data_IF_359077874940
#
_entry.id   IF_359077874940
#
_cell.length_a   1.000
_cell.length_b   1.000
_cell.length_c   1.000
_cell.angle_alpha   90.00
_cell.angle_beta   90.00
_cell.angle_gamma   90.00
#
_symmetry.space_group_name_H-M   'P 1'
#
loop_
_entity.id
_entity.type
_entity.pdbx_description
1 polymer ?
#
# COMPACT_ATOMS: atom_id res chain seq x y z
N UNK A 1 35.75 -13.57 8.96
CA UNK A 1 34.33 -13.64 9.97
C UNK A 1 34.04 -12.33 9.96
N UNK A 2 33.38 -11.56 8.91
CA UNK A 2 33.10 -10.26 9.17
C UNK A 2 31.47 -10.49 9.09
N UNK A 3 31.04 -9.88 10.17
CA UNK A 3 29.90 -9.22 10.74
C UNK A 3 29.10 -8.31 9.80
N UNK A 4 28.24 -9.29 8.56
CA UNK A 4 27.22 -8.52 7.96
C UNK A 4 26.19 -7.22 8.38
N UNK A 5 26.96 -6.23 8.70
CA UNK A 5 26.53 -5.27 9.10
C UNK A 5 25.14 -4.89 8.89
N UNK A 6 24.53 -5.76 7.96
CA UNK A 6 23.06 -5.33 7.40
C UNK A 6 21.85 -6.11 8.48
N UNK A 7 22.48 -7.07 9.09
CA UNK A 7 21.56 -8.23 9.88
C UNK A 7 20.91 -7.40 10.58
N UNK A 8 21.62 -7.01 11.42
CA UNK A 8 21.05 -5.97 12.82
C UNK A 8 20.16 -4.93 12.55
N UNK A 9 20.83 -4.13 11.13
CA UNK A 9 20.00 -2.67 10.76
C UNK A 9 18.63 -3.15 10.31
N UNK A 10 19.01 -4.69 9.42
CA UNK A 10 17.28 -5.02 8.35
C UNK A 10 16.23 -5.28 9.50
N UNK A 11 16.80 -5.41 10.85
CA UNK A 11 15.66 -5.92 12.22
C UNK A 11 14.77 -4.28 12.31
N UNK A 12 15.52 -3.24 12.39
CA UNK A 12 15.33 -2.03 13.03
C UNK A 12 14.67 -1.23 11.45
N UNK A 13 14.68 -1.29 9.81
CA UNK A 13 15.14 0.12 9.18
C UNK A 13 13.06 -0.99 8.49
N UNK A 14 12.76 -2.11 9.20
CA UNK A 14 11.60 -2.81 8.30
C UNK A 14 10.23 -2.06 8.44
N UNK A 15 10.06 -1.34 9.77
CA UNK A 15 9.13 -0.24 10.34
C UNK A 15 9.29 1.08 9.60
N UNK A 16 10.36 1.46 9.35
CA UNK A 16 10.96 3.29 8.87
C UNK A 16 11.15 2.97 7.53
N UNK A 17 10.55 1.75 6.47
CA UNK A 17 10.54 2.63 5.37
C UNK A 17 9.48 3.11 4.73
N UNK A 18 9.57 4.28 4.16
CA UNK A 18 8.71 5.68 3.55
C UNK A 18 7.31 4.71 3.02
N UNK A 19 5.98 5.54 4.01
CA UNK A 19 4.85 5.36 3.38
C UNK A 19 4.95 5.46 1.21
N UNK A 20 4.45 5.10 0.65
CA UNK A 20 4.82 4.85 -0.57
C UNK A 20 3.98 5.96 -1.12
N UNK A 21 4.97 7.10 -2.03
CA UNK A 21 4.49 8.00 -2.70
C UNK A 21 3.52 7.68 -3.64
N UNK A 22 3.08 6.63 -3.62
CA UNK A 22 2.00 5.96 -4.96
C UNK A 22 0.56 5.83 -4.16
N UNK A 23 0.96 5.82 -2.99
CA UNK A 23 -0.72 6.06 -2.12
C UNK A 23 -2.12 6.03 -3.00
N UNK A 24 -1.60 7.56 -3.38
CA UNK A 24 -2.64 8.48 -4.30
C UNK A 24 -3.54 8.17 -5.50
N UNK A 25 -2.98 7.11 -5.51
CA UNK A 25 -2.87 6.31 -7.33
C UNK A 25 -3.71 4.91 -6.84
N UNK A 26 -3.86 3.91 -5.49
CA UNK A 26 -4.52 3.07 -5.57
C UNK A 26 -5.66 3.38 -4.35
N UNK A 27 -6.84 3.19 -4.53
CA UNK A 27 -7.84 3.12 -3.52
C UNK A 27 -7.49 1.67 -2.73
N UNK A 28 -7.80 2.24 -1.46
CA UNK A 28 -8.20 1.36 -0.22
C UNK A 28 -9.38 1.67 0.30
N UNK A 29 -9.37 0.37 1.35
CA UNK A 29 -10.62 0.33 2.25
C UNK A 29 -10.37 1.49 3.55
N UNK A 30 -10.52 2.15 3.58
CA UNK A 30 -9.65 2.37 5.35
C UNK A 30 -10.75 1.45 6.13
N UNK A 31 -9.51 0.95 7.33
CA UNK A 31 -9.75 0.07 8.31
C UNK A 31 -10.19 1.23 9.81
N UNK A 32 -11.66 0.67 9.43
CA UNK A 32 -12.79 1.82 10.69
C UNK A 32 -12.62 0.76 11.93
N UNK A 33 -12.19 -0.10 12.45
CA UNK A 33 -11.69 -0.72 13.81
C UNK A 33 -11.50 0.53 15.05
N UNK A 34 -10.45 1.20 14.47
CA UNK A 34 -10.14 2.16 15.57
C UNK A 34 -11.67 3.17 16.04
N UNK A 35 -12.61 2.99 15.43
CA UNK A 35 -13.24 3.44 15.79
C UNK A 35 -14.65 2.52 17.24
N UNK A 36 -14.08 1.36 17.31
CA UNK A 36 -14.34 0.35 18.35
C UNK A 36 -14.11 1.21 19.70
N UNK A 37 -12.88 1.63 19.55
CA UNK A 37 -12.03 2.45 21.27
C UNK A 37 -12.60 3.61 21.16
N UNK A 38 -13.90 4.18 20.30
CA UNK A 38 -14.61 5.99 20.74
C UNK A 38 -15.69 4.90 21.21
N UNK A 39 -16.29 3.46 21.64
CA UNK A 39 -17.31 2.91 23.10
C UNK A 39 -16.74 2.83 24.26
N UNK A 40 -15.28 2.82 24.41
CA UNK A 40 -14.77 2.77 25.49
C UNK A 40 -15.20 3.84 26.96
N UNK A 41 -15.37 3.50 27.59
CA UNK A 41 -16.46 4.75 29.06
C UNK A 41 -14.83 5.74 29.61
N UNK A 42 -13.86 4.70 29.21
CA UNK A 42 -12.58 5.53 29.79
C UNK A 42 -11.23 6.21 29.72
N UNK A 43 -11.55 6.71 27.80
CA UNK A 43 -11.08 7.05 27.14
C UNK A 43 -10.04 8.72 27.87
N UNK A 44 -8.94 8.26 27.37
CA UNK A 44 -7.76 9.33 27.69
C UNK A 44 -7.80 10.62 26.87
N UNK A 45 -8.15 12.07 26.97
CA UNK A 45 -8.14 12.99 26.16
C UNK A 45 -6.51 13.05 24.95
N UNK A 46 -5.64 12.35 25.04
CA UNK A 46 -4.79 11.72 24.06
C UNK A 46 -5.44 10.42 23.39
N UNK A 47 -5.80 9.60 23.51
CA UNK A 47 -5.93 8.78 22.77
C UNK A 47 -7.23 9.37 21.71
N UNK A 48 -8.29 10.36 22.42
CA UNK A 48 -9.20 10.48 21.68
C UNK A 48 -8.90 11.97 20.79
N UNK A 49 -7.31 12.44 21.10
CA UNK A 49 -7.03 13.75 20.12
C UNK A 49 -6.55 12.55 18.92
N UNK A 50 -5.57 11.56 18.99
CA UNK A 50 -4.68 10.70 18.40
C UNK A 50 -6.17 9.87 17.33
N UNK A 51 -7.80 9.68 17.79
CA UNK A 51 -8.14 9.12 17.16
C UNK A 51 -9.10 10.55 16.18
N UNK A 52 -8.88 11.30 17.15
CA UNK A 52 -9.46 12.80 15.76
C UNK A 52 -8.84 13.36 15.21
N UNK A 53 -7.27 12.59 15.04
CA UNK A 53 -6.49 13.37 14.09
C UNK A 53 -6.07 12.27 12.86
N UNK A 54 -6.55 10.72 13.39
CA UNK A 54 -6.68 10.27 11.99
C UNK A 54 -8.18 10.00 11.11
N UNK A 55 -9.29 10.28 12.18
CA UNK A 55 -10.29 10.41 11.26
C UNK A 55 -9.99 11.50 10.49
N UNK A 56 -9.54 13.23 10.40
CA UNK A 56 -9.32 14.25 9.81
C UNK A 56 -8.36 13.65 8.55
N UNK A 57 -7.53 12.62 8.75
CA UNK A 57 -6.47 12.13 7.97
C UNK A 57 -7.18 11.59 6.86
N UNK A 58 -8.26 10.78 7.13
CA UNK A 58 -8.87 9.80 6.68
C UNK A 58 -9.82 10.66 5.70
N UNK A 59 -11.52 11.76 5.81
CA UNK A 59 -11.83 12.31 5.40
C UNK A 59 -10.98 13.11 4.34
N UNK A 60 -9.55 13.61 4.64
CA UNK A 60 -9.09 14.13 3.24
C UNK A 60 -9.15 13.11 2.32
N UNK A 61 -8.36 12.01 2.92
CA UNK A 61 -8.61 10.99 1.74
C UNK A 61 -9.63 10.51 0.84
N UNK A 62 -10.42 10.24 1.86
CA UNK A 62 -12.09 9.70 0.83
C UNK A 62 -12.67 11.49 -0.18
N UNK A 63 -12.05 12.84 0.39
CA UNK A 63 -12.41 13.68 -0.47
C UNK A 63 -12.04 13.45 -1.52
N UNK A 64 -10.49 13.47 -1.49
CA UNK A 64 -9.46 13.59 -2.45
C UNK A 64 -9.64 12.48 -3.48
N UNK A 65 -10.30 11.05 -3.08
CA UNK A 65 -10.67 10.65 -4.40
C UNK A 65 -11.93 10.70 -4.70
N UNK A 66 -12.77 11.00 -3.98
CA UNK A 66 -14.09 11.05 -4.40
C UNK A 66 -14.29 12.33 -5.55
N UNK A 67 -13.49 13.16 -5.70
CA UNK A 67 -12.86 14.50 -6.56
C UNK A 67 -12.52 13.51 -7.85
N UNK A 68 -11.24 12.82 -7.52
CA UNK A 68 -11.00 12.03 -8.81
C UNK A 68 -11.56 10.95 -9.54
N UNK A 69 -12.64 10.33 -8.42
CA UNK A 69 -13.37 9.55 -9.49
C UNK A 69 -14.49 10.47 -10.18
N UNK A 70 -15.26 10.99 -9.52
CA UNK A 70 -16.19 11.76 -10.79
C UNK A 70 -15.37 12.38 -11.50
N UNK A 71 -14.49 13.09 -11.47
CA UNK A 71 -13.93 13.93 -12.67
C UNK A 71 -13.15 12.73 -13.90
N UNK A 72 -13.02 11.46 -13.16
CA UNK A 72 -13.24 10.49 -14.38
C UNK A 72 -14.06 9.38 -14.90
N UNK A 73 -15.57 9.75 -13.70
CA UNK A 73 -16.73 8.98 -14.54
C UNK A 73 -16.94 9.74 -15.56
N UNK A 74 -16.81 10.86 -16.11
CA UNK A 74 -16.88 11.86 -17.30
C UNK A 74 -15.92 11.77 -18.61
N UNK A 75 -14.91 10.65 -18.49
CA UNK A 75 -14.14 10.66 -19.84
C UNK A 75 -14.20 8.60 -20.10
N UNK A 76 -14.04 8.80 -20.81
CA UNK A 76 -14.28 7.11 -21.71
C UNK A 76 -13.44 5.67 -20.74
N UNK A 77 -14.54 5.05 -19.86
CA UNK A 77 -13.95 4.35 -19.26
C UNK A 77 -13.18 2.83 -19.50
N UNK A 78 -11.91 2.83 -19.29
CA UNK A 78 -11.44 1.99 -19.86
C UNK A 78 -10.91 1.00 -19.03
N UNK A 79 -10.75 -0.38 -18.94
CA UNK A 79 -10.41 -1.36 -17.81
C UNK A 79 -8.71 -1.39 -17.87
N UNK A 80 -8.17 -1.25 -16.52
CA UNK A 80 -6.97 -0.85 -16.37
C UNK A 80 -6.01 -1.96 -15.08
N UNK A 81 -4.73 -2.32 -15.51
CA UNK A 81 -4.24 -2.57 -14.51
C UNK A 81 -3.48 -1.67 -14.61
N UNK A 82 -3.13 -1.72 -12.68
CA UNK A 82 -2.14 -1.17 -11.98
C UNK A 82 -1.33 -2.13 -10.63
N UNK A 83 0.06 -1.95 -10.84
CA UNK A 83 1.27 -2.94 -11.01
C UNK A 83 1.79 -1.43 -9.76
N UNK A 84 2.55 -1.90 -8.80
CA UNK A 84 3.67 -1.09 -7.98
C UNK A 84 4.42 -2.16 -7.83
N UNK A 85 5.78 -2.17 -8.42
CA UNK A 85 6.87 -2.72 -7.75
C UNK A 85 7.57 -1.80 -6.45
N UNK A 86 7.35 -2.23 -4.92
CA UNK A 86 7.76 -1.61 -4.36
C UNK A 86 8.91 -1.91 -3.78
N UNK A 87 9.69 -3.30 -3.06
CA UNK A 87 10.83 -3.58 -2.09
C UNK A 87 11.53 -5.21 -2.69
N UNK A 88 12.11 -5.36 -2.50
CA UNK A 88 12.61 -7.00 -2.49
C UNK A 88 13.56 -7.27 -1.28
N UNK A 89 13.66 -8.24 -1.10
CA UNK A 89 14.86 -8.95 0.43
C UNK A 89 15.22 -10.30 0.09
N UNK A 90 16.48 -10.71 1.07
CA UNK A 90 16.83 -11.49 0.57
C UNK A 90 17.20 -11.99 -0.57
N UNK A 91 17.63 -10.98 -1.27
CA UNK A 91 18.27 -11.41 -2.54
C UNK A 91 19.35 -12.01 -2.79
N UNK A 92 19.51 -13.45 -3.05
CA UNK A 92 20.96 -14.06 -3.25
C UNK A 92 21.83 -13.78 -4.27
N UNK A 93 23.32 -12.62 -3.67
CA UNK A 93 24.22 -12.33 -4.42
C UNK A 93 24.82 -13.85 -4.53
N UNK A 94 25.13 -13.50 -6.15
CA UNK A 94 26.26 -14.57 -6.38
C UNK A 94 27.19 -14.10 -7.45
N UNK A 95 28.29 -13.32 -6.61
CA UNK A 95 29.46 -12.37 -7.90
C UNK A 95 30.19 -12.02 -6.71
N UNK A 96 31.77 -11.77 -6.80
CA UNK A 96 32.45 -11.13 -6.38
C UNK A 96 32.51 -10.08 -5.74
N UNK A 97 33.04 -9.76 -4.52
CA UNK A 97 32.75 -8.14 -3.69
C UNK A 97 33.44 -6.88 -4.46
N UNK A 98 33.54 -7.56 -5.39
CA UNK A 98 34.71 -5.84 -6.58
C UNK A 98 33.34 -5.43 -7.49
N UNK A 99 32.38 -6.24 -7.68
CA UNK A 99 31.40 -5.31 -8.57
C UNK A 99 30.16 -4.98 -7.54
N UNK A 100 30.33 -3.72 -8.13
CA UNK A 100 28.65 -2.96 -7.42
C UNK A 100 27.32 -2.99 -8.20
N UNK A 101 26.45 -4.57 -8.76
CA UNK A 101 25.51 -4.85 -9.18
C UNK A 101 24.64 -4.39 -8.90
N UNK A 102 23.52 -4.21 -9.91
CA UNK A 102 22.28 -3.45 -10.27
C UNK A 102 21.24 -3.95 -9.93
N UNK A 103 20.01 -4.02 -9.27
CA UNK A 103 18.87 -5.15 -9.16
C UNK A 103 17.89 -4.05 -10.07
N UNK A 104 16.80 -4.75 -11.42
CA UNK A 104 15.75 -4.35 -11.63
C UNK A 104 14.46 -5.65 -11.42
N UNK A 105 13.70 -5.29 -11.63
CA UNK A 105 12.42 -6.17 -12.13
C UNK A 105 11.68 -5.52 -13.45
N UNK A 106 11.35 -7.07 -14.18
CA UNK A 106 11.04 -7.11 -14.82
C UNK A 106 9.57 -7.51 -14.98
N UNK A 107 8.72 -6.93 -15.83
CA UNK A 107 6.99 -6.79 -15.35
C UNK A 107 6.25 -8.12 -17.02
N UNK A 108 6.15 -9.14 -16.99
CA UNK A 108 5.52 -9.84 -18.15
C UNK A 108 3.72 -9.73 -18.39
N UNK A 109 2.99 -9.06 -18.75
CA UNK A 109 1.75 -9.22 -18.86
C UNK A 109 1.51 -10.59 -19.77
N UNK A 110 1.51 -11.82 -19.20
CA UNK A 110 0.82 -12.83 -19.61
C UNK A 110 -0.94 -13.38 -20.20
N UNK A 111 -1.15 -13.48 -21.90
CA UNK A 111 0.01 -14.04 -22.52
C UNK A 111 0.11 -12.61 -23.65
N UNK A 112 0.55 -11.67 -23.35
CA UNK A 112 0.20 -10.60 -24.14
C UNK A 112 1.75 -10.41 -24.44
N UNK A 113 3.04 -10.85 -23.94
CA UNK A 113 3.85 -10.20 -24.12
C UNK A 113 4.27 -9.18 -24.14
N UNK A 114 3.87 -8.60 -23.27
CA UNK A 114 4.39 -6.91 -23.00
C UNK A 114 5.40 -6.82 -21.55
N UNK A 115 6.34 -6.37 -21.89
CA UNK A 115 7.40 -6.52 -20.63
C UNK A 115 7.39 -4.82 -20.26
N UNK A 116 7.44 -4.86 -19.11
CA UNK A 116 7.93 -3.10 -18.36
C UNK A 116 9.24 -3.90 -17.55
N UNK A 117 9.66 -2.51 -17.67
CA UNK A 117 11.10 -2.77 -16.48
C UNK A 117 11.23 -1.87 -15.20
N UNK A 118 11.69 -2.13 -14.37
CA UNK A 118 12.08 -1.25 -13.46
C UNK A 118 12.92 -0.37 -13.39
N UNK A 119 13.47 1.25 -12.97
CA UNK A 119 14.47 1.76 -12.83
C UNK A 119 15.93 0.34 -11.97
N UNK A 120 16.79 0.92 -12.06
CA UNK A 120 18.18 -0.07 -11.13
C UNK A 120 18.02 0.52 -9.84
N UNK A 121 17.98 -0.31 -8.63
CA UNK A 121 18.44 -0.24 -7.33
C UNK A 121 19.24 -0.88 -6.87
N UNK A 122 19.73 -0.56 -5.31
CA UNK A 122 21.08 -1.22 -4.55
C UNK A 122 20.93 -2.50 -4.58
N UNK A 123 21.84 -3.22 -4.59
CA UNK A 123 21.36 -5.14 -4.13
C UNK A 123 21.46 -5.17 -2.21
N UNK A 124 21.38 -5.14 -1.96
CA UNK A 124 21.51 -5.19 -0.38
C UNK A 124 19.86 -4.95 0.49
N UNK A 125 19.35 -4.06 -0.45
CA UNK A 125 17.60 -3.32 -0.24
C UNK A 125 17.25 -2.98 -1.35
N UNK A 126 16.97 -3.75 -1.95
CA UNK A 126 16.69 -2.74 -3.71
C UNK A 126 14.72 -2.30 -3.24
N UNK A 127 14.90 -1.20 -3.25
CA UNK A 127 13.84 -0.44 -3.25
C UNK A 127 13.06 0.53 -4.97
N UNK A 128 12.26 0.25 -5.38
CA UNK A 128 11.76 0.91 -6.59
C UNK A 128 10.57 1.60 -5.97
N UNK A 129 9.43 1.71 -5.48
CA UNK A 129 8.22 2.14 -5.69
C UNK A 129 7.94 2.72 -7.03
N UNK A 130 8.04 2.12 -8.17
CA UNK A 130 7.54 1.88 -9.23
C UNK A 130 6.25 1.62 -9.47
N UNK A 131 6.03 2.33 -10.49
CA UNK A 131 4.09 1.97 -10.40
C UNK A 131 4.51 2.05 -12.24
N UNK A 132 3.65 0.82 -12.61
CA UNK A 132 3.10 0.62 -13.78
C UNK A 132 1.87 0.67 -14.21
N UNK A 133 1.49 1.20 -15.28
CA UNK A 133 -0.36 1.53 -15.28
C UNK A 133 -0.42 1.01 -16.99
N UNK A 134 -1.39 -0.29 -17.43
CA UNK A 134 -1.33 -0.69 -18.49
C UNK A 134 -3.29 0.04 -18.43
N UNK A 135 -3.34 0.65 -19.58
CA UNK A 135 -4.78 0.47 -19.86
C UNK A 135 -5.25 -0.56 -21.21
N UNK A 136 -6.59 -0.70 -21.58
CA UNK A 136 -7.02 -0.97 -22.10
C UNK A 136 -6.39 -2.96 -23.32
N UNK A 137 -6.25 -3.52 -21.68
CA UNK A 137 -5.37 -5.02 -21.89
C UNK A 137 -6.02 -5.92 -21.23
N UNK A 138 -7.12 -5.87 -20.60
CA UNK A 138 -7.54 -6.62 -19.99
C UNK A 138 -7.94 -7.94 -20.33
N UNK A 139 -8.99 -7.79 -22.18
CA UNK A 139 -8.88 -8.74 -22.42
C UNK A 139 -8.01 -9.82 -22.94
N UNK A 140 -7.86 -11.00 -22.26
CA UNK A 140 -6.57 -11.99 -22.94
C UNK A 140 -5.94 -11.95 -21.72
N UNK A 141 -5.59 -11.01 -20.93
CA UNK A 141 -4.39 -10.89 -19.75
C UNK A 141 -4.75 -12.51 -18.59
N UNK A 142 -4.01 -12.84 -18.40
CA UNK A 142 -4.55 -14.28 -17.21
C UNK A 142 -3.09 -14.35 -16.28
N UNK A 143 -2.02 -13.18 -16.78
CA UNK A 143 -1.06 -13.56 -15.41
C UNK A 143 0.27 -12.24 -15.54
N UNK A 144 0.29 -11.67 -14.47
CA UNK A 144 1.46 -10.89 -14.04
C UNK A 144 2.92 -12.02 -13.80
N UNK A 145 4.07 -11.99 -14.62
CA UNK A 145 4.97 -12.49 -14.30
C UNK A 145 6.16 -11.40 -13.51
N UNK A 146 6.79 -11.83 -12.82
CA UNK A 146 7.64 -10.61 -12.37
C UNK A 146 9.02 -11.47 -12.54
N UNK A 147 10.15 -10.95 -13.24
CA UNK A 147 11.11 -11.50 -13.01
C UNK A 147 12.30 -10.60 -12.42
N UNK A 148 13.33 -10.83 -11.19
CA UNK A 148 14.05 -10.01 -10.38
C UNK A 148 15.32 -10.25 -11.44
N UNK A 149 15.56 -8.97 -11.87
CA UNK A 149 16.89 -9.50 -12.61
C UNK A 149 18.31 -9.05 -11.96
N UNK A 150 19.82 -9.13 -12.20
CA UNK A 150 21.13 -8.54 -11.61
C UNK A 150 21.40 -8.10 -12.53
N UNK A 151 21.90 -7.03 -13.07
CA UNK A 151 22.79 -6.60 -14.11
C UNK A 151 23.95 -5.87 -13.66
N UNK A 152 25.00 -6.30 -13.99
CA UNK A 152 26.72 -6.38 -13.41
C UNK A 152 27.26 -5.08 -13.89
N UNK A 153 28.46 -3.99 -14.10
CA UNK A 153 29.46 -3.29 -14.75
C UNK A 153 29.27 -3.72 -16.32
N UNK A 154 29.82 -4.52 -16.65
CA UNK A 154 29.48 -4.79 -18.08
C UNK A 154 28.14 -5.08 -18.80
N UNK A 155 27.24 -4.44 -17.99
CA UNK A 155 25.36 -5.00 -18.69
C UNK A 155 25.22 -6.40 -18.79
N UNK A 156 25.65 -7.27 -18.43
CA UNK A 156 25.80 -8.71 -18.25
C UNK A 156 24.62 -8.99 -17.20
N UNK A 157 23.64 -9.93 -17.91
CA UNK A 157 22.41 -9.82 -17.09
C UNK A 157 22.16 -11.27 -16.52
N UNK A 158 22.03 -11.28 -15.14
CA UNK A 158 21.64 -12.25 -14.60
C UNK A 158 20.18 -13.05 -14.14
N UNK A 159 19.14 -13.48 -14.47
CA UNK A 159 18.01 -13.78 -13.38
C UNK A 159 18.13 -14.44 -12.10
N UNK A 160 17.72 -13.35 -10.94
CA UNK A 160 17.81 -14.00 -9.57
C UNK A 160 16.79 -15.06 -8.98
N UNK A 161 15.11 -14.32 -9.69
CA UNK A 161 14.42 -15.69 -9.39
C UNK A 161 12.95 -14.98 -10.26
N UNK A 162 12.03 -15.79 -9.90
CA UNK A 162 10.26 -15.14 -10.96
C UNK A 162 9.62 -15.69 -9.69
N UNK A 163 8.64 -14.75 -10.18
CA UNK A 163 6.81 -15.06 -9.31
C UNK A 163 5.89 -14.81 -10.13
N UNK A 164 4.71 -15.63 -9.92
CA UNK A 164 3.71 -15.22 -11.11
C UNK A 164 2.46 -15.01 -10.10
N UNK A 165 1.70 -13.95 -10.51
CA UNK A 165 -0.17 -13.58 -10.12
C UNK A 165 -0.61 -13.79 -11.10
N UNK A 166 -1.44 -14.90 -11.06
CA UNK A 166 -2.99 -15.17 -11.37
C UNK A 166 -3.54 -13.71 -11.32
N UNK A 167 -3.97 -12.97 -12.53
CA UNK A 167 -4.95 -12.20 -12.51
C UNK A 167 -6.50 -12.35 -11.25
N UNK A 168 -7.05 -13.30 -11.97
CA UNK A 168 -8.19 -14.00 -10.97
C UNK A 168 -8.36 -13.79 -9.80
N UNK A 169 -7.09 -13.53 -8.72
CA UNK A 169 -7.23 -13.81 -7.59
C UNK A 169 -6.97 -12.48 -6.91
N UNK A 170 -7.18 -11.51 -8.07
CA UNK A 170 -7.58 -9.99 -7.53
C UNK A 170 -8.36 -9.22 -8.07
N UNK A 171 -9.62 -10.22 -8.97
CA UNK A 171 -10.63 -9.60 -9.25
C UNK A 171 -11.94 -9.02 -8.72
N UNK A 172 -11.70 -9.94 -7.61
CA UNK A 172 -12.98 -9.77 -6.27
C UNK A 172 -12.26 -8.50 -5.68
N UNK A 173 -10.77 -8.43 -5.37
CA UNK A 173 -10.08 -7.38 -4.15
C UNK A 173 -10.26 -5.51 -5.13
N UNK A 174 -10.06 -5.03 -4.16
CA UNK A 174 -10.09 -3.66 -4.77
C UNK A 174 -8.52 -2.93 -4.56
N UNK A 175 -7.54 -3.88 -4.42
CA UNK A 175 -5.95 -4.26 -4.57
C UNK A 175 -5.69 -5.21 -3.74
N UNK A 176 -4.84 -5.92 -4.19
CA UNK A 176 -3.37 -7.31 -3.76
C UNK A 176 -1.75 -6.29 -2.79
N UNK A 177 -1.92 -6.54 -1.97
CA UNK A 177 -0.62 -5.76 -1.88
C UNK A 177 -0.02 -7.83 -0.75
N UNK A 178 1.00 -7.68 -1.21
CA UNK A 178 1.26 -9.08 -0.85
C UNK A 178 3.20 -8.97 -1.04
N UNK A 179 3.84 -10.19 0.09
CA UNK A 179 5.04 -10.59 -0.62
C UNK A 179 4.87 -12.10 -1.30
N UNK A 180 5.84 -11.93 -2.18
CA UNK A 180 5.32 -13.14 -3.77
C UNK A 180 7.16 -13.64 -3.29
N UNK A 181 7.27 -15.11 -3.11
CA UNK A 181 8.41 -15.66 -3.00
C UNK A 181 9.08 -15.66 -4.78
N UNK A 182 10.27 -15.49 -5.26
CA UNK A 182 10.59 -15.57 -5.98
C UNK A 182 11.64 -16.68 -6.67
N UNK A 183 11.61 -17.98 -5.29
CA UNK A 183 12.08 -18.71 -5.33
C UNK A 183 11.83 -19.76 -4.51
N UNK A 184 11.88 -21.10 -4.07
CA UNK A 184 11.67 -21.96 -2.76
C UNK A 184 12.56 -22.17 -2.38
N UNK A 185 14.26 -21.36 -2.32
CA UNK A 185 14.67 -21.61 -1.01
C UNK A 185 15.05 -21.24 0.53
N UNK A 186 15.18 -21.43 0.83
CA UNK A 186 15.30 -20.65 2.46
C UNK A 186 16.48 -20.14 3.06
N UNK A 187 16.31 -18.58 3.23
CA UNK A 187 15.23 -17.89 3.66
C UNK A 187 14.87 -17.53 2.12
N UNK A 188 13.68 -17.56 2.02
CA UNK A 188 12.76 -16.79 0.52
C UNK A 188 13.62 -15.74 -0.06
N UNK A 189 13.76 -15.84 -1.34
CA UNK A 189 13.99 -14.55 -2.29
C UNK A 189 12.69 -14.03 -2.23
N UNK A 190 11.95 -12.35 -1.78
CA UNK A 190 10.70 -12.24 -1.74
C UNK A 190 10.88 -10.55 -2.48
N UNK A 191 9.35 -11.04 -3.26
CA UNK A 191 9.18 -9.59 -3.80
C UNK A 191 8.12 -8.94 -3.10
N UNK A 192 8.01 -7.57 -3.06
CA UNK A 192 6.82 -6.78 -2.03
C UNK A 192 6.08 -6.11 -3.61
N UNK A 193 4.95 -6.30 -3.48
CA UNK A 193 3.96 -5.81 -4.82
C UNK A 193 3.01 -5.16 -4.46
N UNK A 194 2.44 -4.43 -4.74
CA UNK A 194 0.76 -4.25 -4.69
C UNK A 194 0.11 -3.90 -6.21
N UNK A 195 -1.24 -4.23 -5.93
CA UNK A 195 -1.59 -4.42 -7.54
C UNK A 195 -3.23 -4.28 -7.62
N UNK A 196 -3.89 -3.67 -8.88
CA UNK A 196 -4.90 -3.26 -8.58
C UNK A 196 -5.71 -3.29 -10.09
N UNK A 197 -6.68 -4.55 -10.23
CA UNK A 197 -7.07 -4.92 -11.39
C UNK A 197 -8.56 -4.25 -11.27
N UNK A 198 -8.75 -3.08 -12.05
CA UNK A 198 -10.08 -2.71 -12.46
C UNK A 198 -10.70 -2.94 -13.71
N UNK A 199 -11.74 -4.16 -14.12
CA UNK A 199 -12.00 -4.45 -14.82
C UNK A 199 -13.31 -3.76 -15.97
N UNK A 200 -13.96 -3.07 -15.08
CA UNK A 200 -15.09 -2.34 -15.56
C UNK A 200 -14.79 -0.89 -14.76
N UNK A 201 -14.45 -0.22 -14.56
CA UNK A 201 -13.90 0.95 -14.67
C UNK A 201 -15.15 1.69 -14.42
N UNK A 202 -16.49 1.83 -14.50
CA UNK A 202 -17.57 2.66 -14.65
C UNK A 202 -18.13 2.04 -12.96
N UNK A 203 -18.45 0.75 -12.99
CA UNK A 203 -18.78 0.04 -11.75
C UNK A 203 -18.06 -0.19 -11.21
N UNK A 204 -16.19 0.27 -11.02
CA UNK A 204 -15.41 0.37 -10.10
C UNK A 204 -15.26 2.01 -9.21
N UNK A 205 -15.80 2.94 -9.82
CA UNK A 205 -15.87 4.43 -9.56
C UNK A 205 -17.12 4.32 -8.73
N UNK A 206 -18.02 4.05 -9.47
CA UNK A 206 -19.56 3.81 -8.28
C UNK A 206 -19.69 2.81 -7.42
N UNK A 207 -19.17 1.65 -7.04
CA UNK A 207 -18.77 1.72 -6.39
C UNK A 207 -17.71 1.84 -5.31
N UNK A 208 -17.15 2.71 -5.31
CA UNK A 208 -16.29 3.15 -4.98
C UNK A 208 -16.63 4.62 -4.17
N UNK A 209 -17.06 5.48 -4.70
CA UNK A 209 -18.29 6.65 -4.41
C UNK A 209 -19.14 6.39 -3.49
N UNK A 210 -19.55 5.12 -3.75
CA UNK A 210 -21.04 4.73 -2.69
C UNK A 210 -19.98 4.58 -1.17
N UNK A 211 -19.10 4.01 -1.69
CA UNK A 211 -18.20 3.27 -0.12
C UNK A 211 -17.67 4.59 0.50
N UNK A 212 -17.58 5.87 -0.46
CA UNK A 212 -16.41 6.72 0.14
C UNK A 212 -18.01 7.89 0.60
N UNK A 213 -18.93 7.85 0.20
CA UNK A 213 -20.29 8.52 0.49
C UNK A 213 -20.91 8.19 2.54
N UNK A 214 -20.87 6.72 2.41
CA UNK A 214 -21.14 6.06 2.98
C UNK A 214 -20.13 5.71 4.73
N UNK A 215 -19.22 5.43 4.37
CA UNK A 215 -17.41 5.39 5.34
C UNK A 215 -17.44 6.94 5.22
N UNK A 216 -17.66 8.29 4.70
CA UNK A 216 -17.69 9.98 5.07
C UNK A 216 -18.82 9.93 6.02
N UNK A 217 -19.97 10.12 5.73
CA UNK A 217 -21.25 9.88 6.83
C UNK A 217 -20.55 9.54 8.46
N UNK A 218 -20.16 8.20 8.55
CA UNK A 218 -19.53 7.56 9.73
C UNK A 218 -18.53 8.35 10.16
N UNK A 219 -17.17 8.49 9.45
CA UNK A 219 -16.26 9.47 10.01
C UNK A 219 -17.08 10.73 10.71
N UNK A 220 -17.86 11.53 10.06
CA UNK A 220 -17.86 12.59 10.54
C UNK A 220 -18.75 12.81 11.97
N UNK A 221 -19.55 11.26 12.00
CA UNK A 221 -20.48 10.97 13.16
C UNK A 221 -19.82 11.33 14.06
N UNK A 222 -18.31 9.80 13.94
CA UNK A 222 -17.47 9.99 14.94
C UNK A 222 -16.26 11.12 15.24
N UNK A 223 -16.13 12.01 14.24
CA UNK A 223 -15.59 13.15 14.75
C UNK A 223 -16.60 14.45 15.57
N UNK A 224 -17.68 14.46 15.38
CA UNK A 224 -18.04 14.84 16.43
C UNK A 224 -18.64 14.28 18.15
N UNK A 225 -18.58 13.22 17.91
CA UNK A 225 -18.15 12.35 19.12
C UNK A 225 -17.23 12.69 19.69
N UNK A 226 -16.14 12.28 19.02
CA UNK A 226 -14.73 12.70 19.96
C UNK A 226 -14.34 14.64 20.23
N UNK A 227 -15.07 15.30 19.76
CA UNK A 227 -15.69 16.67 19.98
C UNK A 227 -16.25 17.04 21.44
N UNK A 228 -17.20 15.81 21.30
CA UNK A 228 -18.54 15.79 22.37
C UNK A 228 -17.29 15.37 23.78
N UNK A 229 -16.79 14.08 23.51
CA UNK A 229 -16.17 13.78 24.57
C UNK A 229 -14.59 14.46 25.24
N UNK A 230 -13.93 15.17 24.15
CA UNK A 230 -13.01 16.24 24.74
C UNK A 230 -13.79 17.50 25.43
N UNK A 231 -14.61 17.85 25.00
CA UNK A 231 -15.70 19.22 25.69
C UNK A 231 -16.13 18.40 27.18
N UNK A 232 -16.18 17.71 27.20
CA UNK A 232 -16.72 16.38 28.63
C UNK A 232 -15.39 16.92 29.54
N UNK A 233 -14.24 16.40 29.25
CA UNK A 233 -13.08 15.85 29.87
C UNK A 233 -12.26 17.26 30.60
N UNK A 234 -12.83 18.78 29.45
CA UNK A 234 -12.25 19.48 29.59
C UNK A 234 -13.23 20.19 30.78
N UNK A 235 -14.44 20.18 30.40
CA UNK A 235 -14.92 20.68 32.04
C UNK A 235 -14.16 20.75 33.25
N UNK A 236 -14.00 22.08 34.26
CA UNK A 236 -14.07 22.20 35.25
C UNK A 236 -14.93 21.26 36.37
N UNK A 237 -13.88 20.38 36.92
CA UNK A 237 -15.05 19.12 37.88
C UNK A 237 -15.18 20.51 39.14
N UNK A 238 -16.92 20.99 38.98
CA UNK A 238 -17.35 21.48 39.58
C UNK A 238 -17.28 21.75 41.15
N UNK A 239 -16.46 22.07 41.65
CA UNK A 239 -15.96 21.91 43.51
C UNK A 239 -17.64 21.54 44.10
N UNK A 240 -17.51 20.33 44.71
CA UNK A 240 -19.07 20.35 45.19
C UNK A 240 -19.07 21.28 46.50
N UNK A 241 -19.92 21.95 46.11
CA UNK A 241 -20.66 22.68 47.17
C UNK A 241 -20.87 22.13 48.19
N UNK A 242 -19.80 22.05 49.28
CA UNK A 242 -20.25 21.53 50.51
C UNK A 242 -20.94 22.39 51.37
N UNK A 243 -22.86 22.37 51.08
CA UNK A 243 -23.41 23.01 51.73
C UNK A 243 -24.29 22.27 52.52
N UNK A 244 -23.83 20.91 53.61
CA UNK A 244 -24.77 20.60 54.36
C UNK A 244 -24.50 21.45 55.53
N UNK A 245 -25.55 22.98 55.45
CA UNK A 245 -25.97 23.47 57.11
C UNK A 245 -25.98 21.65 58.20
#
# INVERSE_FOLDING_TARGET
MGNCACAEKAKYDMESYRNSSNDKHFFSKINLSFLDTLERPDLSTEIVAHISSKIKSNLIYLNTHYRIFEKKLLKQAVPKVMIEIQKAKNLRYKGFCISNPKIFVQVELWPLGIKKYTGEAKTECPAWYYMISVKNQNEGLRSLKFSVYQRDDNKSEKKLGEAAFDIIKGLDKLYVEKWMNLDNESPPSCLYVRIQIIKDTIAFYHTSMNYIKETHSLLKDAFVKCKFIMNENDRPLTPFSSTLE
#
